data_IF_977860351382
#
_entry.id   IF_977860351382
#
_cell.length_a   1.000
_cell.length_b   1.000
_cell.length_c   1.000
_cell.angle_alpha   90.00
_cell.angle_beta   90.00
_cell.angle_gamma   90.00
#
_symmetry.space_group_name_H-M   'P 1'
#
loop_
_entity.id
_entity.type
_entity.pdbx_description
1 polymer ?
#
# COMPACT_ATOMS: atom_id res chain seq x y z
N UNK A 1 26.44 8.49 5.13
CA UNK A 1 25.17 8.18 5.35
C UNK A 1 24.18 7.86 4.07
N UNK A 2 24.87 7.00 3.21
CA UNK A 2 24.29 6.32 2.22
C UNK A 2 24.07 5.12 2.35
N UNK A 3 24.60 4.13 3.33
CA UNK A 3 24.41 2.90 3.32
C UNK A 3 22.78 2.72 4.82
N UNK A 4 22.38 3.75 5.48
CA UNK A 4 20.95 3.33 6.13
C UNK A 4 20.41 3.13 4.68
N UNK A 5 20.10 4.00 3.94
CA UNK A 5 18.97 3.92 2.83
C UNK A 5 18.79 2.67 1.68
N UNK A 6 20.22 2.42 1.83
CA UNK A 6 20.36 0.77 1.43
C UNK A 6 19.79 -0.80 2.10
N UNK A 7 19.89 -0.15 3.38
CA UNK A 7 19.37 -1.08 4.20
C UNK A 7 17.82 -1.08 4.44
N UNK A 8 17.55 0.01 4.74
CA UNK A 8 15.99 -0.29 4.82
C UNK A 8 15.48 -0.13 3.87
N UNK A 9 15.91 0.25 2.18
CA UNK A 9 15.27 -0.15 0.80
C UNK A 9 15.32 -1.85 0.74
N UNK A 10 15.96 -2.30 1.19
CA UNK A 10 16.18 -3.53 0.71
C UNK A 10 15.02 -4.54 1.75
N UNK A 11 15.17 -4.15 3.13
CA UNK A 11 14.38 -4.46 4.13
C UNK A 11 12.80 -4.33 3.48
N UNK A 12 12.08 -2.75 2.76
CA UNK A 12 10.95 -3.02 2.57
C UNK A 12 11.19 -3.21 0.92
N UNK A 13 11.92 -3.58 0.24
CA UNK A 13 11.99 -4.60 -0.65
C UNK A 13 11.53 -5.91 -0.27
N UNK A 14 11.70 -6.94 0.53
CA UNK A 14 11.85 -7.61 1.24
C UNK A 14 10.51 -8.44 2.13
N UNK A 15 10.20 -7.37 2.45
CA UNK A 15 9.14 -7.34 3.67
C UNK A 15 7.87 -6.39 2.79
N UNK A 16 7.89 -5.86 1.79
CA UNK A 16 6.70 -5.13 1.38
C UNK A 16 6.58 -5.78 -0.16
N UNK A 17 7.65 -5.08 -0.69
CA UNK A 17 7.84 -5.48 -2.31
C UNK A 17 7.39 -6.52 -2.75
N UNK A 18 8.32 -8.03 -2.24
CA UNK A 18 7.94 -9.33 -2.43
C UNK A 18 6.61 -10.19 -2.25
N UNK A 19 6.33 -9.52 -0.81
CA UNK A 19 5.08 -10.07 -0.40
C UNK A 19 4.00 -9.81 -0.78
N UNK A 20 3.78 -8.57 -1.31
CA UNK A 20 2.73 -7.83 -2.12
C UNK A 20 2.81 -8.50 -3.82
N UNK A 21 4.22 -8.84 -4.20
CA UNK A 21 3.88 -9.56 -5.45
C UNK A 21 3.46 -11.15 -5.23
N UNK A 22 3.93 -11.77 -4.32
CA UNK A 22 3.43 -13.42 -3.79
C UNK A 22 2.01 -13.24 -3.62
N UNK A 23 1.60 -12.27 -2.36
CA UNK A 23 -0.29 -12.14 -2.22
C UNK A 23 -0.92 -11.87 -3.43
N UNK A 24 -0.42 -11.12 -4.04
CA UNK A 24 -1.58 -10.54 -5.80
C UNK A 24 -1.52 -11.80 -6.30
N UNK A 25 -0.17 -12.05 -6.18
CA UNK A 25 -0.31 -13.51 -7.53
C UNK A 25 -1.04 -14.53 -7.12
N UNK A 26 -1.30 -14.98 -5.70
CA UNK A 26 -1.98 -16.00 -4.81
C UNK A 26 -3.47 -15.30 -5.29
N UNK A 27 -4.14 -13.73 -5.38
CA UNK A 27 -5.24 -13.50 -5.35
C UNK A 27 -5.42 -13.30 -6.61
N UNK A 28 -4.92 -13.09 -7.53
CA UNK A 28 -5.31 -13.05 -8.75
C UNK A 28 -5.56 -14.54 -9.68
N UNK A 29 -5.20 -15.50 -8.83
CA UNK A 29 -5.19 -17.23 -9.37
C UNK A 29 -6.19 -17.99 -8.12
N UNK A 30 -7.45 -16.87 -7.15
CA UNK A 30 -8.41 -17.76 -6.13
C UNK A 30 -9.22 -17.79 -7.64
N UNK A 31 -9.64 -18.96 -7.63
CA UNK A 31 -11.10 -18.84 -8.34
C UNK A 31 -12.83 -18.30 -7.60
N UNK A 32 -12.45 -17.20 -8.26
CA UNK A 32 -13.47 -16.59 -7.30
C UNK A 32 -14.54 -16.44 -8.40
N UNK A 33 -15.70 -16.70 -8.41
CA UNK A 33 -16.41 -16.91 -9.61
C UNK A 33 -17.42 -15.32 -10.25
N UNK A 34 -16.32 -15.49 -11.73
CA UNK A 34 -16.37 -14.08 -12.37
C UNK A 34 -15.00 -13.32 -12.52
N UNK A 35 -14.03 -13.70 -11.73
CA UNK A 35 -12.62 -13.11 -11.26
C UNK A 35 -11.36 -13.78 -12.79
N UNK A 36 -11.78 -14.58 -12.66
CA UNK A 36 -10.45 -14.83 -13.43
C UNK A 36 -10.06 -14.55 -14.90
N UNK A 37 -11.60 -13.99 -15.95
CA UNK A 37 -11.02 -13.22 -16.69
C UNK A 37 -10.30 -11.22 -16.65
N UNK A 38 -11.21 -10.75 -15.65
CA UNK A 38 -10.91 -9.52 -15.03
C UNK A 38 -9.31 -9.14 -14.54
N UNK A 39 -8.82 -10.55 -14.19
CA UNK A 39 -7.39 -10.09 -13.63
C UNK A 39 -6.44 -10.23 -14.98
N UNK A 40 -6.76 -10.90 -16.47
CA UNK A 40 -5.99 -11.22 -17.35
C UNK A 40 -6.15 -9.52 -18.26
N UNK A 41 -7.63 -9.24 -18.18
CA UNK A 41 -7.66 -8.28 -18.87
C UNK A 41 -7.56 -6.42 -18.27
N UNK A 42 -7.28 -6.67 -16.77
CA UNK A 42 -6.64 -5.35 -15.94
C UNK A 42 -5.39 -5.82 -16.49
N UNK A 43 -4.62 -6.83 -16.19
CA UNK A 43 -2.71 -6.94 -16.93
C UNK A 43 -2.60 -6.70 -18.53
N UNK A 44 -3.85 -6.52 -19.19
CA UNK A 44 -3.56 -5.96 -20.47
C UNK A 44 -3.73 -4.67 -20.15
N UNK A 45 -4.86 -4.14 -19.80
CA UNK A 45 -4.94 -2.93 -19.53
C UNK A 45 -4.07 -1.72 -19.06
N UNK A 46 -2.91 -2.95 -18.27
CA UNK A 46 -1.45 -1.74 -17.49
C UNK A 46 -0.89 -1.43 -18.65
N UNK A 47 -0.32 -2.74 -19.74
CA UNK A 47 0.76 -2.88 -20.59
C UNK A 47 -0.25 -1.65 -22.03
N UNK A 48 -0.97 -1.36 -22.33
CA UNK A 48 -1.86 -0.72 -22.75
C UNK A 48 -1.36 0.68 -21.94
N UNK A 49 -1.70 1.20 -21.13
CA UNK A 49 -1.76 2.08 -19.91
C UNK A 49 0.24 2.67 -20.46
N UNK A 50 1.01 1.09 -20.02
CA UNK A 50 2.22 1.94 -19.92
C UNK A 50 2.73 1.67 -21.53
N UNK A 51 2.42 1.78 -22.53
CA UNK A 51 2.45 1.93 -23.83
C UNK A 51 2.06 3.64 -24.11
N UNK A 52 0.80 3.38 -24.29
CA UNK A 52 0.12 4.42 -24.49
C UNK A 52 0.51 6.26 -23.74
N UNK A 53 0.66 6.10 -22.66
CA UNK A 53 1.61 6.89 -21.60
C UNK A 53 3.19 7.44 -22.16
N UNK A 54 3.82 6.35 -22.55
CA UNK A 54 4.89 6.86 -23.68
C UNK A 54 5.01 6.85 -24.27
N UNK A 55 4.10 6.63 -25.76
CA UNK A 55 3.07 7.44 -26.65
C UNK A 55 3.04 8.60 -26.33
N UNK A 56 2.19 9.48 -25.43
CA UNK A 56 1.69 10.71 -24.79
C UNK A 56 0.53 10.64 -25.12
N UNK A 57 -0.04 9.61 -25.43
CA UNK A 57 -1.45 9.37 -25.76
C UNK A 57 -2.37 10.04 -24.09
N UNK A 58 -3.48 10.29 -24.88
CA UNK A 58 -4.29 10.96 -23.27
C UNK A 58 -4.93 9.12 -22.99
N UNK A 59 -5.76 9.89 -21.32
CA UNK A 59 -6.37 8.30 -21.09
C UNK A 59 -7.52 8.08 -21.71
N UNK A 60 -8.52 8.85 -21.99
CA UNK A 60 -9.92 8.32 -22.94
C UNK A 60 -9.10 7.51 -24.21
N UNK A 61 -8.06 7.81 -25.09
CA UNK A 61 -7.17 7.50 -26.39
C UNK A 61 -6.96 6.04 -25.67
N UNK A 62 -6.18 5.70 -24.65
CA UNK A 62 -6.07 4.35 -24.25
C UNK A 62 -6.61 3.58 -23.61
N UNK A 63 -7.96 4.32 -23.05
CA UNK A 63 -8.91 3.25 -22.64
C UNK A 63 -9.67 2.69 -23.81
N UNK A 64 -9.72 3.76 -25.00
CA UNK A 64 -10.80 3.19 -26.07
C UNK A 64 -10.22 2.06 -26.66
N UNK A 65 -8.92 2.43 -27.13
CA UNK A 65 -7.23 1.30 -27.86
C UNK A 65 -7.70 -0.20 -27.18
N UNK A 66 -7.78 -0.44 -25.63
CA UNK A 66 -8.32 -1.62 -25.07
C UNK A 66 -9.55 -2.27 -25.20
N UNK A 67 -10.30 -1.43 -25.42
CA UNK A 67 -11.46 -1.73 -25.19
C UNK A 67 -11.65 -2.40 -26.84
N UNK A 68 -10.99 -1.35 -28.08
CA UNK A 68 -11.14 -2.09 -29.65
C UNK A 68 -10.38 -3.43 -29.56
N UNK A 69 -8.93 -3.43 -29.09
CA UNK A 69 -7.74 -4.91 -29.15
C UNK A 69 -8.07 -5.49 -28.31
N UNK A 70 -8.56 -5.63 -27.03
CA UNK A 70 -8.62 -6.56 -26.05
C UNK A 70 -10.08 -7.25 -25.78
N UNK A 71 -10.77 -6.51 -26.37
CA UNK A 71 -12.85 -6.99 -25.79
C UNK A 71 -13.46 -6.68 -27.08
N UNK A 72 -14.28 -7.88 -26.91
CA UNK A 72 -15.79 -7.65 -28.05
C UNK A 72 -16.70 -6.55 -27.24
N UNK A 73 -16.42 -6.62 -26.52
CA UNK A 73 -17.71 -5.30 -25.55
C UNK A 73 -18.27 -3.89 -26.46
N UNK A 74 -19.75 -4.16 -27.02
CA UNK A 74 -20.23 -3.19 -27.81
C UNK A 74 -20.77 -2.40 -27.33
N UNK A 75 -21.24 -2.93 -25.95
CA UNK A 75 -22.53 -1.71 -25.81
C UNK A 75 -21.49 -1.39 -24.23
N UNK A 76 -22.05 0.58 -24.11
CA UNK A 76 -21.32 0.91 -23.01
C UNK A 76 -21.50 0.21 -21.76
N UNK A 77 -22.75 0.22 -21.36
CA UNK A 77 -22.88 -0.52 -19.75
C UNK A 77 -22.05 -1.42 -19.63
N UNK A 78 -21.43 -2.69 -20.83
CA UNK A 78 -20.92 -3.81 -20.16
C UNK A 78 -19.07 -3.18 -19.87
N UNK A 79 -19.26 -1.90 -20.69
CA UNK A 79 -17.91 -1.67 -20.50
C UNK A 79 -17.71 -0.80 -19.45
N UNK A 80 -18.63 -0.13 -19.02
CA UNK A 80 -18.41 0.65 -17.91
C UNK A 80 -18.62 -0.42 -16.38
N UNK A 81 -19.04 -1.14 -16.73
CA UNK A 81 -19.54 -2.28 -15.98
C UNK A 81 -17.58 -3.08 -15.77
N UNK A 82 -17.00 -2.88 -16.77
CA UNK A 82 -15.39 -3.93 -16.54
C UNK A 82 -14.67 -2.92 -16.08
N UNK A 83 -15.20 -1.75 -16.54
CA UNK A 83 -14.10 -0.50 -15.44
C UNK A 83 -14.53 -0.27 -14.14
N UNK A 84 -15.29 -0.45 -13.62
CA UNK A 84 -15.74 -0.42 -11.88
C UNK A 84 -15.04 -1.82 -11.67
N UNK A 85 -14.78 -3.11 -12.10
CA UNK A 85 -14.78 -3.89 -11.94
C UNK A 85 -12.99 -3.77 -11.82
N UNK A 86 -12.37 -2.81 -12.34
CA UNK A 86 -11.04 -2.96 -12.49
C UNK A 86 -10.42 -2.01 -11.44
N UNK A 87 -11.29 -0.53 -10.69
CA UNK A 87 -11.37 -0.10 -10.08
C UNK A 87 -11.56 -0.89 -9.27
N UNK A 88 -12.32 -1.94 -8.61
CA UNK A 88 -12.39 -2.74 -7.23
C UNK A 88 -10.73 -3.72 -7.05
N UNK A 89 -10.73 -4.14 -8.32
CA UNK A 89 -9.56 -5.24 -8.40
C UNK A 89 -8.37 -4.18 -7.94
N UNK A 90 -8.30 -2.93 -8.06
CA UNK A 90 -6.87 -1.88 -8.06
C UNK A 90 -7.14 -1.51 -6.48
N UNK A 91 -8.17 -1.10 -6.12
CA UNK A 91 -8.77 -1.38 -4.77
C UNK A 91 -8.24 -2.08 -3.79
N UNK A 92 -8.34 -3.18 -4.00
CA UNK A 92 -8.17 -4.74 -3.14
C UNK A 92 -6.38 -4.56 -3.22
N UNK A 93 -5.82 -4.20 -4.49
CA UNK A 93 -4.33 -4.17 -4.53
C UNK A 93 -3.55 -3.34 -3.37
N UNK A 94 -4.36 -2.39 -3.28
CA UNK A 94 -3.62 -1.07 -2.54
C UNK A 94 -3.94 -1.21 -0.97
N UNK A 95 -5.14 -2.32 -0.92
CA UNK A 95 -5.41 -2.61 0.25
C UNK A 95 -4.28 -3.57 0.88
N UNK A 96 -3.75 -4.34 0.21
CA UNK A 96 -3.19 -5.21 0.34
C UNK A 96 -1.42 -4.66 0.74
N UNK A 97 -1.26 -4.20 -0.33
CA UNK A 97 0.20 -3.29 0.26
C UNK A 97 -0.01 -2.44 0.85
N UNK A 98 -0.64 -1.61 1.34
CA UNK A 98 -1.09 -0.66 3.29
C UNK A 98 -0.64 -1.87 4.35
N UNK A 99 -1.71 -2.68 4.12
CA UNK A 99 -1.51 -3.51 5.15
C UNK A 99 -0.32 -4.49 5.17
N UNK A 100 1.02 -4.97 4.09
CA UNK A 100 1.84 -5.00 4.14
C UNK A 100 2.73 -3.84 4.72
N UNK A 101 2.39 -3.02 4.48
CA UNK A 101 3.33 -1.80 4.66
C UNK A 101 3.06 -1.58 6.32
N UNK A 102 2.30 -1.38 6.79
CA UNK A 102 1.64 -1.41 8.43
C UNK A 102 2.45 -2.56 8.64
N UNK A 103 2.45 -4.18 8.71
CA UNK A 103 2.58 -4.99 9.55
C UNK A 103 4.29 -5.01 9.43
N UNK A 104 4.81 -4.54 8.51
CA UNK A 104 6.44 -4.41 8.27
C UNK A 104 6.78 -3.12 8.27
N UNK A 105 6.02 -2.22 8.95
CA UNK A 105 6.38 -0.80 9.09
C UNK A 105 7.95 -0.78 10.27
N UNK A 106 8.22 -1.20 11.67
CA UNK A 106 8.61 -1.71 12.30
C UNK A 106 10.16 -2.07 12.03
N UNK A 107 10.39 -2.91 11.04
CA UNK A 107 10.90 -4.11 10.30
C UNK A 107 11.78 -2.90 9.46
N UNK A 108 11.33 -1.91 8.20
CA UNK A 108 11.70 -0.69 7.54
C UNK A 108 12.06 0.35 8.47
N UNK A 109 11.32 0.25 9.59
CA UNK A 109 11.86 2.19 10.25
C UNK A 109 12.71 1.69 11.09
N UNK A 110 13.49 2.74 11.84
CA UNK A 110 14.36 1.95 12.89
C UNK A 110 13.97 3.40 13.99
N UNK A 111 13.28 2.06 14.82
CA UNK A 111 12.35 2.34 15.93
C UNK A 111 13.27 3.04 17.45
N UNK A 112 14.35 2.79 17.09
CA UNK A 112 15.54 2.89 18.38
C UNK A 112 16.66 4.16 17.83
N UNK A 113 16.57 4.51 16.63
CA UNK A 113 17.30 5.72 16.24
C UNK A 113 17.59 7.16 16.30
N UNK A 114 18.13 7.59 16.15
CA UNK A 114 18.15 9.17 16.54
C UNK A 114 16.81 10.10 16.23
N UNK A 115 16.10 10.56 17.16
CA UNK A 115 14.86 11.02 17.37
C UNK A 115 14.01 10.78 17.95
N UNK A 116 13.89 8.72 18.30
CA UNK A 116 13.54 8.63 19.04
C UNK A 116 13.62 8.75 20.81
N UNK A 117 12.20 8.48 21.46
CA UNK A 117 12.16 9.17 22.54
C UNK A 117 13.33 8.11 23.59
N UNK A 118 13.73 7.11 23.33
CA UNK A 118 15.42 6.33 24.06
C UNK A 118 16.45 7.25 23.73
N UNK A 119 16.42 7.79 22.70
CA UNK A 119 17.68 8.81 22.02
C UNK A 119 17.48 10.10 22.40
N UNK A 120 16.38 10.54 23.19
CA UNK A 120 15.94 11.93 23.81
C UNK A 120 15.96 11.67 25.17
N UNK A 121 15.99 10.40 25.94
CA UNK A 121 15.98 9.94 27.09
C UNK A 121 17.43 9.82 27.52
N UNK A 122 18.69 9.27 26.53
CA UNK A 122 19.80 9.03 26.30
C UNK A 122 20.57 10.05 26.22
N UNK A 123 20.36 11.35 25.89
CA UNK A 123 21.45 12.56 25.72
C UNK A 123 20.58 13.75 27.20
N UNK A 124 19.59 13.15 27.97
CA UNK A 124 19.10 14.34 28.75
C UNK A 124 20.03 13.94 29.91
N UNK A 125 20.13 12.51 30.12
CA UNK A 125 20.61 11.99 30.66
C UNK A 125 22.29 12.19 30.86
N UNK A 126 22.69 11.85 29.81
CA UNK A 126 23.87 12.19 29.49
C UNK A 126 24.84 13.54 29.46
N UNK A 127 23.73 14.96 29.34
CA UNK A 127 23.71 15.77 29.84
C UNK A 127 23.44 16.78 31.25
N UNK A 128 23.07 15.94 32.24
CA UNK A 128 22.29 15.97 33.40
C UNK A 128 21.07 17.69 33.47
N UNK A 129 20.27 17.14 32.39
CA UNK A 129 18.96 18.35 31.84
C UNK A 129 17.65 17.36 32.30
N UNK A 130 17.81 16.49 33.25
CA UNK A 130 16.29 15.70 33.58
C UNK A 130 15.37 17.11 34.59
N UNK A 131 15.64 17.82 35.14
CA UNK A 131 15.02 18.91 35.53
C UNK A 131 14.48 19.78 34.32
N UNK A 132 15.29 20.74 33.25
CA UNK A 132 15.00 20.98 31.73
C UNK A 132 13.95 20.17 31.31
N UNK A 133 13.73 18.97 30.96
CA UNK A 133 12.94 18.48 30.79
C UNK A 133 11.81 18.69 31.37
N UNK A 134 11.78 18.04 32.79
CA UNK A 134 10.30 18.02 33.73
C UNK A 134 9.75 19.30 33.78
N UNK A 135 10.16 20.53 33.36
CA UNK A 135 9.70 21.81 33.40
C UNK A 135 9.12 21.85 32.15
N UNK A 136 9.97 21.76 30.59
CA UNK A 136 9.03 21.43 29.05
C UNK A 136 7.35 20.52 29.18
N UNK A 137 8.03 19.32 30.36
CA UNK A 137 6.86 18.21 29.94
C UNK A 137 5.55 18.92 30.71
N UNK A 138 5.56 20.18 31.29
CA UNK A 138 4.36 20.59 32.31
C UNK A 138 3.62 21.62 31.21
N UNK A 139 3.73 22.22 30.13
CA UNK A 139 3.33 23.22 29.12
C UNK A 139 3.83 22.15 27.68
N UNK A 140 4.09 21.05 27.78
CA UNK A 140 4.13 20.15 25.86
C UNK A 140 3.00 19.55 26.09
N UNK A 141 2.06 19.85 24.69
CA UNK A 141 0.81 19.16 24.29
C UNK A 141 1.39 18.55 22.94
N UNK A 142 0.38 17.58 22.67
CA UNK A 142 0.24 17.35 20.92
C UNK A 142 -1.00 17.25 20.89
N UNK A 143 -1.49 17.60 19.72
CA UNK A 143 -2.54 17.76 19.15
C UNK A 143 -2.85 17.11 18.05
N UNK A 144 -2.84 15.81 17.57
CA UNK A 144 -3.10 14.82 16.40
C UNK A 144 -4.13 15.19 15.88
N UNK A 145 -3.75 15.57 14.45
CA UNK A 145 -5.66 16.03 13.57
C UNK A 145 -5.16 14.46 12.32
N UNK A 146 -6.25 13.73 12.34
CA UNK A 146 -6.19 13.05 11.94
C UNK A 146 -6.95 13.05 10.46
N UNK A 147 -5.95 13.37 8.89
CA UNK A 147 -6.38 13.43 7.48
C UNK A 147 -7.57 11.71 7.33
N UNK A 148 -8.14 12.28 6.44
CA UNK A 148 -8.19 11.17 5.41
C UNK A 148 -7.24 11.02 4.68
N UNK A 149 -7.11 9.30 4.57
CA UNK A 149 -5.79 8.94 3.63
C UNK A 149 -6.73 8.86 1.78
N UNK A 150 -5.91 9.94 1.25
CA UNK A 150 -6.42 10.27 0.19
C UNK A 150 -6.91 9.68 -1.04
N UNK A 151 -6.64 8.19 -0.87
CA UNK A 151 -7.27 6.68 -1.66
C UNK A 151 -7.55 5.28 -0.55
N UNK A 152 -8.16 5.96 0.22
CA UNK A 152 -8.72 4.79 1.15
C UNK A 152 -10.03 4.90 1.05
N UNK A 153 -10.75 4.60 0.26
CA UNK A 153 -11.86 4.32 0.11
C UNK A 153 -13.03 2.99 0.28
N UNK A 154 -12.05 2.17 1.24
CA UNK A 154 -12.61 0.83 2.38
C UNK A 154 -13.82 1.05 3.17
N UNK A 155 -15.14 0.25 3.39
CA UNK A 155 -15.98 0.51 4.33
C UNK A 155 -15.38 -0.51 5.40
N UNK A 156 -15.76 -0.14 6.50
CA UNK A 156 -14.98 -0.84 7.65
C UNK A 156 -14.63 -1.98 8.19
N UNK A 157 -15.60 -2.87 7.41
CA UNK A 157 -15.59 -4.23 7.50
C UNK A 157 -14.38 -4.95 6.89
N UNK A 158 -14.35 -4.16 5.51
CA UNK A 158 -12.80 -4.24 4.91
C UNK A 158 -11.74 -3.85 5.87
N UNK A 159 -11.37 -2.83 6.93
CA UNK A 159 -10.83 -2.31 7.51
C UNK A 159 -10.45 -3.48 8.45
N UNK A 160 -11.23 -4.46 9.31
CA UNK A 160 -11.10 -5.18 9.79
C UNK A 160 -10.52 -7.12 9.39
N UNK A 161 -10.88 -6.85 7.60
CA UNK A 161 -10.25 -7.83 6.76
C UNK A 161 -9.03 -7.92 6.72
N UNK A 162 -8.68 -6.21 6.54
CA UNK A 162 -7.28 -5.97 6.61
C UNK A 162 -6.29 -6.06 7.67
N UNK A 163 -6.63 -5.91 9.08
CA UNK A 163 -6.32 -5.84 10.48
C UNK A 163 -6.18 -7.48 10.48
N UNK A 164 -7.26 -8.43 9.96
CA UNK A 164 -6.56 -9.91 10.30
C UNK A 164 -6.00 -10.13 9.42
N UNK A 165 -5.66 -10.08 8.29
CA UNK A 165 -5.23 -10.10 7.06
C UNK A 165 -3.40 -9.63 7.53
N UNK A 166 -3.09 -8.93 7.98
CA UNK A 166 -1.96 -8.08 8.41
C UNK A 166 -1.57 -9.09 10.08
N UNK A 167 -1.93 -9.30 11.00
CA UNK A 167 -1.89 -10.11 11.70
C UNK A 167 -1.16 -11.95 11.28
N UNK A 168 -2.52 -12.27 9.87
CA UNK A 168 -2.02 -13.40 9.89
C UNK A 168 -0.52 -13.85 8.91
N UNK A 169 -0.24 -12.19 8.30
CA UNK A 169 0.95 -12.16 7.37
C UNK A 169 2.40 -11.78 8.44
N UNK A 170 1.58 -11.20 9.78
CA UNK A 170 3.00 -11.03 10.49
C UNK A 170 3.08 -12.59 11.21
N UNK A 171 2.66 -12.79 11.49
CA UNK A 171 2.71 -14.79 11.82
C UNK A 171 2.98 -15.56 11.01
N UNK A 172 3.01 -15.11 9.86
CA UNK A 172 3.44 -16.78 8.46
C UNK A 172 1.83 -17.69 8.19
N UNK A 173 0.88 -17.32 9.00
CA UNK A 173 -0.02 -18.36 9.25
C UNK A 173 -0.97 -17.95 7.71
N UNK A 174 -0.74 -18.62 6.68
CA UNK A 174 -1.65 -18.20 5.46
C UNK A 174 -3.04 -19.42 5.33
N UNK A 175 -2.95 -20.40 6.80
CA UNK A 175 -4.55 -21.05 6.56
C UNK A 175 -5.88 -20.98 7.17
#
# INVERSE_FOLDING_TARGET
>A
MDHQSSKGLQQFKNQVGIKFQLYNSLFTSLPFHRIEKTGILLSLLLNNCEEGYKKKLSPMEIVQEFFEKHTSLINEEDRLDLLFRFIQYVERQVVLFDALEDAAFRDVNDMSGVGTLKHLESEVIANNKEEELTEKLKDFAIRLVLTAHPTQFYPGSVLGIINDLSKALAENNAS
#
